data_IF_331809711226
#
_entry.id   IF_331809711226
#
_cell.length_a   1.000
_cell.length_b   1.000
_cell.length_c   1.000
_cell.angle_alpha   90.00
_cell.angle_beta   90.00
_cell.angle_gamma   90.00
#
_symmetry.space_group_name_H-M   'P 1'
#
loop_
_entity.id
_entity.type
_entity.pdbx_description
1 polymer ?
#
# COMPACT_ATOMS: atom_id res chain seq x y z
N UNK A 1 -18.43 -1.81 7.39
CA UNK A 1 -18.48 -2.24 6.67
C UNK A 1 -17.40 -2.00 5.47
N UNK A 2 -17.86 -0.37 5.66
CA UNK A 2 -16.88 0.34 4.73
C UNK A 2 -15.57 0.07 4.24
N UNK A 3 -14.87 0.30 5.78
CA UNK A 3 -13.44 0.09 5.62
C UNK A 3 -12.67 -1.25 5.28
N UNK A 4 -13.48 -2.66 5.89
CA UNK A 4 -13.08 -3.54 5.64
C UNK A 4 -13.13 -3.82 3.76
N UNK A 5 -14.20 -3.16 3.33
CA UNK A 5 -14.44 -3.43 2.12
C UNK A 5 -12.91 -2.30 1.25
N UNK A 6 -12.70 -1.36 1.82
CA UNK A 6 -11.80 -0.41 1.29
C UNK A 6 -10.46 -0.95 1.36
N UNK A 7 -9.91 -1.60 2.59
CA UNK A 7 -8.96 -2.14 2.55
C UNK A 7 -8.94 -3.69 2.26
N UNK A 8 -9.80 -4.40 1.72
CA UNK A 8 -9.53 -5.67 1.00
C UNK A 8 -9.17 -5.24 -0.09
N UNK A 9 -9.80 -4.11 -1.69
CA UNK A 9 -10.02 -3.68 -2.26
C UNK A 9 -8.17 -3.24 -3.06
N UNK A 10 -7.85 -2.55 -1.31
CA UNK A 10 -6.38 -2.36 -1.91
C UNK A 10 -5.61 -3.34 -1.88
N UNK A 11 -5.55 -4.36 -1.19
CA UNK A 11 -5.13 -5.85 -1.46
C UNK A 11 -5.03 -6.61 -2.55
N UNK A 12 -6.29 -6.51 -3.16
CA UNK A 12 -6.59 -7.14 -4.40
C UNK A 12 -5.97 -5.89 -5.81
N UNK A 13 -5.74 -4.59 -5.24
CA UNK A 13 -5.24 -3.83 -6.48
C UNK A 13 -3.53 -4.27 -6.12
N UNK A 14 -2.85 -4.53 -4.81
CA UNK A 14 -1.63 -4.97 -4.68
C UNK A 14 -1.29 -6.16 -5.48
N UNK A 15 -2.10 -7.09 -5.38
CA UNK A 15 -2.04 -8.71 -5.88
C UNK A 15 -2.24 -8.43 -7.60
N UNK A 16 -2.89 -7.62 -8.02
CA UNK A 16 -3.03 -7.41 -9.26
C UNK A 16 -2.10 -6.32 -10.45
N UNK A 17 -1.07 -5.69 -9.41
CA UNK A 17 -0.13 -5.16 -9.99
C UNK A 17 1.03 -6.12 -10.64
N UNK A 18 1.32 -5.78 -11.63
CA UNK A 18 2.42 -5.93 -12.36
C UNK A 18 3.78 -4.98 -11.75
N UNK A 19 4.60 -5.66 -11.03
CA UNK A 19 5.56 -4.99 -9.91
C UNK A 19 6.73 -5.19 -10.43
N UNK A 20 7.78 -4.31 -10.90
CA UNK A 20 9.02 -4.53 -11.40
C UNK A 20 10.37 -4.07 -10.39
N UNK A 21 11.02 -4.76 -9.85
CA UNK A 21 12.28 -4.75 -9.11
C UNK A 21 13.49 -4.77 -9.69
N UNK A 22 14.44 -3.81 -9.63
CA UNK A 22 15.87 -4.09 -10.28
C UNK A 22 16.45 -5.20 -9.47
N UNK A 23 16.37 -5.37 -8.45
CA UNK A 23 17.48 -6.16 -7.49
C UNK A 23 16.40 -7.08 -6.35
N UNK A 24 16.64 -8.18 -6.31
CA UNK A 24 15.95 -9.12 -5.25
C UNK A 24 15.68 -8.33 -3.73
N UNK A 25 17.24 -7.51 -3.04
CA UNK A 25 17.36 -6.71 -1.84
C UNK A 25 16.14 -5.57 -2.08
N UNK A 26 15.76 -5.27 -2.94
CA UNK A 26 14.31 -4.11 -3.37
C UNK A 26 13.30 -4.72 -2.72
N UNK A 27 12.97 -5.96 -3.27
CA UNK A 27 11.56 -6.42 -2.73
C UNK A 27 10.91 -6.73 -0.77
N UNK A 28 12.37 -7.18 -0.20
CA UNK A 28 12.08 -7.42 1.05
C UNK A 28 11.67 -5.97 1.84
N UNK A 29 12.59 -4.97 1.29
CA UNK A 29 12.25 -3.39 1.47
C UNK A 29 10.72 -2.93 1.37
N UNK A 30 10.85 -3.24 -0.28
CA UNK A 30 9.59 -2.17 -0.56
C UNK A 30 8.14 -3.32 0.18
N UNK A 31 8.30 -4.22 0.49
CA UNK A 31 6.89 -5.16 1.10
C UNK A 31 6.93 -4.97 2.64
N UNK A 32 7.40 -4.69 2.82
CA UNK A 32 7.87 -4.00 4.63
C UNK A 32 7.15 -2.37 4.88
N UNK A 33 8.02 -1.87 4.02
CA UNK A 33 7.29 -0.53 3.58
C UNK A 33 5.68 -0.61 3.58
N UNK A 34 5.34 -1.60 2.82
CA UNK A 34 4.03 -1.37 2.37
C UNK A 34 2.87 -1.82 3.61
N UNK A 35 3.41 -3.10 4.11
CA UNK A 35 2.73 -3.52 5.57
C UNK A 35 3.13 -2.84 6.30
N UNK A 36 3.74 -1.70 6.36
CA UNK A 36 3.58 -1.06 7.90
C UNK A 36 3.01 0.25 7.56
N UNK A 37 2.96 0.94 6.13
CA UNK A 37 1.81 1.41 5.84
C UNK A 37 0.20 1.25 6.03
N UNK A 38 -0.18 0.08 5.30
CA UNK A 38 -1.16 -0.86 5.71
C UNK A 38 -1.78 -0.71 7.18
N UNK A 39 -0.42 -1.20 7.69
CA UNK A 39 -0.98 -1.32 9.09
C UNK A 39 -1.46 0.08 10.22
N UNK A 40 -0.83 0.92 9.43
CA UNK A 40 -1.04 2.52 10.24
C UNK A 40 -1.82 3.06 9.66
N UNK A 41 -2.56 2.52 8.53
CA UNK A 41 -4.18 2.94 8.06
C UNK A 41 -4.97 2.21 8.90
N UNK A 42 -4.52 0.85 9.22
CA UNK A 42 -5.51 0.53 10.43
C UNK A 42 -5.29 0.78 11.76
N UNK A 43 -4.39 1.70 12.31
CA UNK A 43 -4.30 2.26 13.56
C UNK A 43 -5.32 4.01 13.52
N UNK A 44 -5.17 4.19 12.20
CA UNK A 44 -5.81 5.43 12.05
C UNK A 44 -7.15 5.78 11.93
N UNK A 45 -8.17 6.57 12.49
CA UNK A 45 -9.70 6.79 11.90
C UNK A 45 -9.58 6.66 10.56
N UNK A 46 -10.89 5.61 9.90
CA UNK A 46 -11.09 5.77 8.18
C UNK A 46 -12.02 7.61 7.99
N UNK A 47 -10.57 8.07 7.04
CA UNK A 47 -10.93 8.66 6.65
C UNK A 47 -10.81 10.16 7.13
N UNK A 48 -9.81 9.62 7.89
CA UNK A 48 -8.61 10.79 8.87
C UNK A 48 -7.97 11.46 7.32
N UNK A 49 -7.03 12.74 8.29
CA UNK A 49 -6.05 12.91 7.48
C UNK A 49 -4.64 12.07 7.34
N UNK A 50 -4.30 11.37 8.58
CA UNK A 50 -3.57 10.34 8.85
C UNK A 50 -3.80 9.17 8.12
N UNK A 51 -5.03 8.95 7.83
CA UNK A 51 -5.57 7.70 7.15
C UNK A 51 -5.19 7.89 5.48
N UNK A 52 -5.27 9.45 5.35
CA UNK A 52 -5.61 9.89 3.72
C UNK A 52 -3.94 9.85 3.69
N UNK A 53 -3.33 10.54 4.41
CA UNK A 53 -1.66 9.95 4.22
C UNK A 53 -1.21 9.11 3.81
N UNK A 54 -1.49 8.14 4.58
CA UNK A 54 -0.82 6.38 4.66
C UNK A 54 -1.47 5.43 3.39
N UNK A 55 -2.79 6.29 2.80
CA UNK A 55 -2.83 6.19 1.71
C UNK A 55 -2.28 6.76 0.15
N UNK A 56 -2.16 7.68 0.79
CA UNK A 56 -1.59 8.31 -0.78
C UNK A 56 -0.35 7.69 -1.05
N UNK A 57 0.52 7.83 0.57
CA UNK A 57 1.61 6.68 0.58
C UNK A 57 2.23 5.34 -0.38
N UNK A 58 0.65 4.64 -0.10
CA UNK A 58 0.32 3.39 -0.69
C UNK A 58 0.42 3.39 -2.23
N UNK A 59 -0.37 4.72 -2.86
CA UNK A 59 -0.65 4.92 -4.27
C UNK A 59 0.37 5.20 -4.53
N UNK A 60 1.65 5.72 -4.13
CA UNK A 60 2.89 5.81 -4.99
C UNK A 60 3.38 5.06 -4.68
N UNK A 61 3.80 4.08 -3.81
CA UNK A 61 4.12 2.56 -3.61
C UNK A 61 4.11 2.42 -5.37
N UNK A 62 2.70 1.62 -5.13
CA UNK A 62 1.92 1.06 -6.05
C UNK A 62 2.70 1.55 -7.59
N UNK A 63 2.59 2.99 -7.46
CA UNK A 63 2.57 3.93 -9.20
C UNK A 63 4.14 3.94 -9.28
N UNK A 64 5.24 4.05 -8.30
CA UNK A 64 6.54 3.53 -8.46
C UNK A 64 7.33 2.46 -8.90
N UNK A 65 6.67 1.09 -8.26
CA UNK A 65 6.75 -0.44 -8.79
C UNK A 65 6.30 -0.97 -9.67
N UNK A 66 5.03 -0.20 -10.40
CA UNK A 66 4.58 -0.27 -11.68
C UNK A 66 5.38 -0.39 -12.82
N UNK A 67 6.06 1.41 -13.04
CA UNK A 67 6.34 1.68 -13.81
C UNK A 67 8.27 1.06 -14.27
N UNK A 68 8.60 -0.07 -13.23
CA UNK A 68 9.69 0.28 -13.08
C UNK A 68 10.18 -1.20 -14.58
#
# INVERSE_FOLDING_TARGET
IERQKFMLNIILEIIDTDMRFEGFEEVGTWFKKLINALKQMNYSSFGSGEFNNYQKEVDQMLTEVAKS
#
